data_IF_738377828186
#
_entry.id   IF_738377828186
#
_cell.length_a   1.000
_cell.length_b   1.000
_cell.length_c   1.000
_cell.angle_alpha   90.00
_cell.angle_beta   90.00
_cell.angle_gamma   90.00
#
_symmetry.space_group_name_H-M   'P 1'
#
loop_
_entity.id
_entity.type
_entity.pdbx_description
1 polymer ?
#
# COMPACT_ATOMS: atom_id res chain seq x y z
N UNK A 1 -85.07 26.27 49.82
CA UNK A 1 -83.33 26.28 50.32
C UNK A 1 -82.53 25.55 49.63
N UNK A 2 -81.58 26.14 48.73
CA UNK A 2 -80.88 25.70 47.46
C UNK A 2 -79.75 25.64 48.14
N UNK A 3 -78.90 24.32 47.79
CA UNK A 3 -77.26 24.09 48.20
C UNK A 3 -76.94 23.98 46.41
N UNK A 4 -76.42 24.67 45.94
CA UNK A 4 -75.71 23.92 44.63
C UNK A 4 -74.09 23.58 45.31
N UNK A 5 -73.50 23.13 43.93
CA UNK A 5 -72.42 22.19 44.15
C UNK A 5 -71.37 22.87 43.31
N UNK A 6 -70.64 23.27 43.93
CA UNK A 6 -68.99 23.41 43.27
C UNK A 6 -68.43 22.61 42.72
N UNK A 7 -68.01 23.30 41.16
CA UNK A 7 -67.49 22.03 40.10
C UNK A 7 -66.27 22.06 40.13
N UNK A 8 -65.67 21.05 40.33
CA UNK A 8 -64.01 20.65 40.28
C UNK A 8 -63.56 20.85 38.21
N UNK A 9 -62.99 21.59 38.39
CA UNK A 9 -61.93 21.19 37.13
C UNK A 9 -60.62 21.67 37.09
N UNK A 10 -59.87 21.18 37.95
CA UNK A 10 -58.03 21.67 37.96
C UNK A 10 -57.37 20.67 37.83
N UNK A 11 -57.52 18.94 38.05
CA UNK A 11 -57.00 18.00 38.14
C UNK A 11 -56.31 17.48 36.91
N UNK A 12 -56.47 17.84 35.70
CA UNK A 12 -56.25 17.33 34.33
C UNK A 12 -54.98 18.44 33.40
N UNK A 13 -55.15 19.29 33.91
CA UNK A 13 -53.98 20.05 33.33
C UNK A 13 -52.60 20.02 33.73
N UNK A 14 -52.39 19.52 35.17
CA UNK A 14 -50.57 19.12 35.63
C UNK A 14 -50.29 18.14 34.72
N UNK A 15 -50.81 17.09 34.04
CA UNK A 15 -50.75 15.75 33.94
C UNK A 15 -50.55 15.49 32.10
N UNK A 16 -50.47 16.85 31.60
CA UNK A 16 -50.19 17.31 30.47
C UNK A 16 -48.95 17.81 30.05
N UNK A 17 -48.80 19.20 31.17
CA UNK A 17 -47.19 19.59 31.03
C UNK A 17 -46.25 18.93 31.62
N UNK A 18 -46.53 17.28 32.03
CA UNK A 18 -45.35 16.71 32.87
C UNK A 18 -44.79 15.69 31.16
N UNK A 19 -46.01 15.29 30.44
CA UNK A 19 -45.76 14.02 29.79
C UNK A 19 -44.69 15.01 28.08
N UNK A 20 -44.80 16.16 28.11
CA UNK A 20 -44.32 17.29 26.87
C UNK A 20 -43.10 17.34 27.56
N UNK A 21 -42.79 17.32 28.66
CA UNK A 21 -41.05 17.70 28.95
C UNK A 21 -40.41 16.92 29.00
N UNK A 22 -40.90 15.18 28.94
CA UNK A 22 -40.24 14.13 28.77
C UNK A 22 -40.00 13.57 27.65
N UNK A 23 -40.66 14.01 26.60
CA UNK A 23 -40.77 13.78 24.86
C UNK A 23 -39.61 14.58 24.36
N UNK A 24 -39.23 15.83 24.82
CA UNK A 24 -38.27 16.59 24.80
C UNK A 24 -36.83 16.08 24.77
N UNK A 25 -36.21 15.24 26.46
CA UNK A 25 -35.50 15.27 26.54
C UNK A 25 -34.66 14.05 26.04
N UNK A 26 -34.99 13.32 24.69
CA UNK A 26 -34.84 11.77 24.35
C UNK A 26 -34.28 12.65 22.76
N UNK A 27 -34.46 13.46 22.19
CA UNK A 27 -33.61 13.88 21.13
C UNK A 27 -32.39 14.53 20.98
N UNK A 28 -31.69 14.67 22.22
CA UNK A 28 -30.34 14.86 22.37
C UNK A 28 -29.72 13.48 22.36
N UNK A 29 -29.74 13.24 20.99
CA UNK A 29 -29.14 12.45 19.80
C UNK A 29 -27.67 12.59 20.40
N UNK A 30 -26.97 11.52 21.58
CA UNK A 30 -25.43 12.34 21.71
C UNK A 30 -24.84 12.26 20.19
N UNK A 31 -24.62 13.07 19.39
CA UNK A 31 -23.80 13.27 18.34
C UNK A 31 -22.13 12.91 19.01
N UNK A 32 -22.22 11.49 18.99
CA UNK A 32 -20.87 10.66 19.49
C UNK A 32 -20.15 12.00 18.32
N UNK A 33 -19.02 12.31 19.01
CA UNK A 33 -17.83 13.00 18.61
C UNK A 33 -17.39 12.19 17.66
N UNK A 34 -17.16 12.53 16.17
CA UNK A 34 -17.02 11.72 15.20
C UNK A 34 -14.98 11.28 15.85
N UNK A 35 -15.00 10.18 16.37
CA UNK A 35 -13.44 9.74 16.33
C UNK A 35 -12.66 10.46 15.43
N UNK A 36 -11.53 10.77 15.47
CA UNK A 36 -10.22 11.51 15.13
C UNK A 36 -9.46 10.55 15.41
N UNK A 37 -9.09 9.91 14.09
CA UNK A 37 -7.82 8.96 13.51
C UNK A 37 -6.71 8.72 13.06
N UNK A 38 -5.85 8.93 13.68
CA UNK A 38 -4.22 8.83 13.37
C UNK A 38 -3.88 7.90 12.37
N UNK A 39 -3.45 8.58 10.86
CA UNK A 39 -3.12 7.58 9.96
C UNK A 39 -1.84 7.39 9.93
N UNK A 40 -0.98 6.26 10.58
CA UNK A 40 0.65 6.89 9.80
C UNK A 40 0.64 6.31 8.58
N UNK A 41 1.17 7.26 7.76
CA UNK A 41 1.07 6.88 5.82
C UNK A 41 2.35 6.84 5.50
N UNK A 42 2.38 5.60 4.60
CA UNK A 42 3.65 5.53 3.97
C UNK A 42 3.75 4.95 2.53
N UNK A 43 1.97 5.27 1.92
CA UNK A 43 1.58 4.80 0.46
C UNK A 43 1.76 6.60 -0.13
N UNK A 44 1.97 6.61 -0.88
CA UNK A 44 1.78 8.01 -1.82
C UNK A 44 0.85 8.77 -1.32
N UNK A 45 1.00 10.10 -1.25
CA UNK A 45 0.65 11.15 -0.48
C UNK A 45 -0.80 11.18 -1.19
N UNK A 46 -1.13 11.58 -2.70
CA UNK A 46 -2.10 12.21 -3.30
C UNK A 46 -3.02 10.94 -3.61
N UNK A 47 -2.37 9.67 -3.45
CA UNK A 47 -3.45 8.89 -2.88
C UNK A 47 -4.16 8.50 -1.76
N UNK A 48 -3.48 8.95 -0.70
CA UNK A 48 -3.94 8.56 0.48
C UNK A 48 -4.78 10.09 0.82
N UNK A 49 -4.51 10.66 0.22
CA UNK A 49 -5.14 12.00 0.61
C UNK A 49 -6.69 12.44 -0.34
N UNK A 50 -7.03 11.43 -1.50
CA UNK A 50 -8.19 11.42 -2.03
C UNK A 50 -9.29 10.57 -1.62
N UNK A 51 -8.11 9.13 -1.02
CA UNK A 51 -8.96 8.23 0.14
C UNK A 51 -9.32 8.84 0.93
N UNK A 52 -8.88 9.54 2.22
CA UNK A 52 -9.37 10.13 3.41
C UNK A 52 -10.19 11.26 2.89
N UNK A 53 -9.95 11.89 2.18
CA UNK A 53 -11.56 12.89 1.44
C UNK A 53 -12.48 12.55 1.52
N UNK A 54 -12.45 11.42 0.33
CA UNK A 54 -13.75 10.60 0.49
C UNK A 54 -14.25 9.26 1.63
N UNK A 55 -13.49 8.93 2.38
CA UNK A 55 -13.80 8.50 3.62
C UNK A 55 -14.13 9.54 4.59
N UNK A 56 -13.74 10.74 5.06
CA UNK A 56 -14.20 11.46 5.48
C UNK A 56 -16.03 12.13 5.15
N UNK A 57 -16.37 11.88 4.14
CA UNK A 57 -17.14 12.96 3.27
C UNK A 57 -18.03 11.76 3.88
N UNK A 58 -18.40 10.34 3.84
CA UNK A 58 -19.32 9.33 3.87
C UNK A 58 -19.10 8.71 5.57
N UNK A 59 -17.90 8.66 5.72
CA UNK A 59 -18.73 8.10 7.59
C UNK A 59 -18.27 9.11 8.56
N UNK A 60 -18.11 10.62 8.54
CA UNK A 60 -17.95 11.60 9.43
C UNK A 60 -16.84 11.49 10.04
N UNK A 61 -15.88 10.44 9.87
CA UNK A 61 -14.72 10.25 10.45
C UNK A 61 -14.17 11.07 10.22
N UNK A 62 -13.01 11.77 10.90
CA UNK A 62 -11.83 12.59 10.67
C UNK A 62 -10.95 11.94 11.08
N UNK A 63 -9.23 11.84 9.38
CA UNK A 63 -8.40 11.06 9.71
C UNK A 63 -7.49 12.06 9.63
N UNK A 64 -6.31 12.14 10.34
CA UNK A 64 -5.12 12.74 10.61
C UNK A 64 -4.16 12.24 10.07
N UNK A 65 -3.28 12.78 8.99
CA UNK A 65 -2.45 11.66 8.23
C UNK A 65 -1.33 12.45 8.59
N UNK A 66 0.08 11.22 8.99
CA UNK A 66 1.21 11.53 9.18
C UNK A 66 1.78 11.07 8.26
N UNK A 67 2.73 11.45 7.61
CA UNK A 67 3.50 10.61 6.58
C UNK A 67 4.63 10.52 6.64
N UNK A 68 5.65 9.67 5.95
CA UNK A 68 6.97 9.91 5.94
C UNK A 68 6.98 8.37 5.58
N UNK A 69 8.74 8.25 4.79
CA UNK A 69 8.89 6.76 4.51
C UNK A 69 8.63 5.32 5.23
N UNK A 70 8.67 4.58 5.12
CA UNK A 70 8.01 3.28 5.18
C UNK A 70 8.93 2.86 6.37
N UNK A 71 9.83 2.39 5.81
CA UNK A 71 10.69 1.78 7.10
C UNK A 71 11.33 3.02 8.16
N UNK A 72 11.12 4.21 8.22
CA UNK A 72 11.15 5.26 9.24
C UNK A 72 10.23 5.11 9.62
N UNK A 73 8.55 5.18 9.62
CA UNK A 73 7.79 4.93 10.07
C UNK A 73 7.25 3.71 11.17
N UNK A 74 7.64 2.61 10.15
CA UNK A 74 7.46 1.03 10.89
C UNK A 74 8.68 1.42 12.35
N UNK A 75 9.97 1.53 12.02
CA UNK A 75 10.66 1.71 13.08
C UNK A 75 10.38 2.72 14.38
N UNK A 76 9.66 3.65 14.11
CA UNK A 76 9.06 4.80 14.95
C UNK A 76 7.97 4.02 15.81
N UNK A 77 6.95 3.06 15.14
CA UNK A 77 5.65 2.64 15.70
C UNK A 77 6.14 1.31 16.59
N UNK A 78 7.57 0.89 16.33
CA UNK A 78 8.78 -0.67 17.42
C UNK A 78 8.65 0.47 18.47
N UNK A 79 9.34 1.74 18.28
CA UNK A 79 9.80 2.25 19.34
C UNK A 79 8.71 3.31 20.06
N UNK A 80 7.58 3.22 19.45
CA UNK A 80 6.37 4.21 20.23
C UNK A 80 5.65 2.85 21.11
N UNK A 81 5.26 1.87 20.59
CA UNK A 81 4.56 0.07 21.23
C UNK A 81 3.25 0.64 21.38
N UNK A 82 3.01 0.60 22.98
CA UNK A 82 1.59 0.87 23.58
C UNK A 82 1.42 1.85 23.80
N UNK A 83 2.42 3.13 23.22
CA UNK A 83 2.17 4.62 23.68
C UNK A 83 2.33 5.37 22.27
N UNK A 84 1.89 4.87 21.09
CA UNK A 84 1.64 4.91 19.71
C UNK A 84 0.22 5.88 19.84
N UNK A 85 0.73 7.19 18.88
CA UNK A 85 -0.49 7.31 18.94
C UNK A 85 -1.42 7.23 17.92
N UNK A 86 -0.65 6.35 16.82
CA UNK A 86 -1.48 5.82 15.87
C UNK A 86 -2.71 5.13 15.82
N UNK A 87 -3.45 5.00 14.89
CA UNK A 87 -4.96 3.81 14.85
C UNK A 87 -4.50 3.34 13.78
N UNK A 88 -4.21 3.64 12.39
CA UNK A 88 -3.71 2.61 11.61
C UNK A 88 -2.38 3.29 11.09
N UNK A 89 -1.84 1.76 10.50
CA UNK A 89 -0.45 2.20 9.30
C UNK A 89 -1.15 1.91 7.80
N UNK A 90 -0.52 2.20 7.22
CA UNK A 90 -0.78 2.06 5.90
C UNK A 90 0.33 2.48 4.58
N UNK A 91 1.04 1.30 4.49
CA UNK A 91 2.29 1.57 3.66
C UNK A 91 2.36 0.31 2.16
N UNK A 92 3.20 1.19 1.16
CA UNK A 92 3.08 0.30 0.49
C UNK A 92 4.10 -0.65 -0.12
N UNK A 93 4.59 -1.16 1.19
CA UNK A 93 5.43 -2.61 0.83
C UNK A 93 5.17 -3.14 2.08
N UNK A 94 4.66 -4.53 1.64
CA UNK A 94 4.73 -5.36 2.95
C UNK A 94 5.68 -6.06 3.73
N UNK A 95 7.23 -5.60 3.47
CA UNK A 95 8.19 -6.04 4.69
C UNK A 95 7.61 -5.44 5.73
N UNK A 96 7.75 -4.17 5.78
CA UNK A 96 7.27 -3.38 7.01
C UNK A 96 6.09 -3.84 7.93
N UNK A 97 4.80 -4.72 6.91
CA UNK A 97 3.64 -4.93 7.68
C UNK A 97 4.10 -5.96 8.70
N UNK A 98 5.32 -7.21 8.16
CA UNK A 98 5.85 -8.25 8.72
C UNK A 98 6.49 -8.10 9.62
N UNK A 99 7.36 -7.05 9.59
CA UNK A 99 7.85 -6.45 10.51
C UNK A 99 7.31 -6.36 12.07
N UNK A 100 6.02 -5.11 11.96
CA UNK A 100 5.21 -4.64 12.53
C UNK A 100 4.93 -5.54 13.59
N UNK A 101 4.18 -6.88 12.53
CA UNK A 101 2.92 -8.04 12.84
C UNK A 101 4.17 -8.84 13.86
N UNK A 102 5.13 -9.25 13.46
CA UNK A 102 6.14 -10.28 14.37
C UNK A 102 6.03 -9.26 15.38
N UNK A 103 6.20 -8.30 15.37
CA UNK A 103 6.66 -7.19 17.05
C UNK A 103 5.10 -7.18 17.56
N UNK A 104 3.95 -7.77 17.26
CA UNK A 104 2.46 -8.04 17.66
C UNK A 104 1.77 -6.71 17.72
N UNK A 105 2.53 -5.88 17.29
CA UNK A 105 1.80 -4.35 17.33
C UNK A 105 0.57 -4.11 16.12
N UNK A 106 -0.41 -5.02 15.64
CA UNK A 106 -1.49 -5.30 14.85
C UNK A 106 -2.16 -6.00 15.50
N UNK A 107 -3.74 -5.09 15.55
CA UNK A 107 -4.77 -5.57 15.85
C UNK A 107 -5.22 -6.35 14.59
N UNK A 108 -6.25 -7.52 15.63
CA UNK A 108 -7.08 -8.75 14.03
C UNK A 108 -7.82 -7.80 13.10
N UNK A 109 -7.45 -8.01 12.37
CA UNK A 109 -8.18 -7.39 10.95
C UNK A 109 -9.81 -7.94 10.98
N UNK A 110 -10.66 -7.32 10.74
CA UNK A 110 -11.93 -7.95 10.48
C UNK A 110 -12.06 -9.15 9.32
N UNK A 111 -13.11 -9.99 10.07
CA UNK A 111 -12.71 -11.31 8.80
C UNK A 111 -13.90 -10.50 7.37
N UNK A 112 -14.40 -10.00 7.66
CA UNK A 112 -14.97 -9.19 6.07
C UNK A 112 -14.18 -8.69 5.50
N UNK A 113 -13.93 -7.74 6.18
CA UNK A 113 -12.40 -7.16 5.55
C UNK A 113 -11.35 -7.81 5.08
N UNK A 114 -11.14 -8.98 5.29
CA UNK A 114 -10.08 -9.47 4.56
C UNK A 114 -10.69 -10.88 3.64
N UNK A 115 -11.49 -10.83 3.83
CA UNK A 115 -12.51 -11.74 2.55
C UNK A 115 -12.70 -10.95 1.25
N UNK A 116 -12.66 -9.19 1.34
CA UNK A 116 -12.91 -8.36 0.15
C UNK A 116 -11.83 -8.75 -0.78
N UNK A 117 -10.81 -9.20 -0.33
CA UNK A 117 -9.65 -9.26 -1.50
C UNK A 117 -9.24 -10.46 -1.41
N UNK A 118 -8.67 -11.32 -2.51
CA UNK A 118 -8.05 -12.57 -2.44
C UNK A 118 -7.10 -13.15 -1.44
N UNK A 119 -7.31 -14.14 -0.58
CA UNK A 119 -6.72 -15.08 0.11
C UNK A 119 -4.90 -15.00 0.40
N UNK A 120 -4.80 -14.93 -0.74
CA UNK A 120 -2.90 -14.72 -1.21
C UNK A 120 -1.99 -13.73 -1.34
N UNK A 121 -3.44 -12.72 -0.70
CA UNK A 121 -3.00 -10.97 -0.41
C UNK A 121 -3.03 -10.54 0.75
N UNK A 122 -3.54 -11.80 2.03
CA UNK A 122 -3.47 -11.42 3.43
C UNK A 122 -2.51 -12.41 3.89
N UNK A 123 -1.69 -11.82 4.93
CA UNK A 123 -1.29 -12.39 6.08
C UNK A 123 -2.07 -13.50 6.52
N UNK A 124 -1.49 -14.84 6.80
CA UNK A 124 -2.17 -16.28 7.31
C UNK A 124 -2.70 -15.90 8.37
N UNK A 125 -2.48 -14.95 9.11
CA UNK A 125 -3.12 -15.11 11.33
C UNK A 125 -3.87 -13.52 10.83
N UNK A 126 -3.85 -12.89 9.46
CA UNK A 126 -4.78 -12.23 9.52
C UNK A 126 -5.34 -10.51 10.45
N UNK A 127 -3.66 -10.21 10.75
CA UNK A 127 -3.46 -9.24 11.04
C UNK A 127 -3.21 -8.10 10.43
N UNK A 128 -3.78 -8.10 9.05
CA UNK A 128 -3.41 -6.68 8.19
C UNK A 128 -4.21 -7.21 6.91
N UNK A 129 -4.11 -5.99 5.87
CA UNK A 129 -4.85 -6.59 4.76
C UNK A 129 -4.19 -6.16 4.03
N UNK A 130 -3.98 -6.85 2.43
CA UNK A 130 -3.54 -5.89 1.31
C UNK A 130 -4.71 -5.39 0.58
N UNK A 131 -4.24 -4.30 0.00
CA UNK A 131 -4.66 -3.07 -0.42
C UNK A 131 -4.63 -2.69 -2.30
N UNK A 132 -3.23 -2.84 -2.51
CA UNK A 132 -3.00 -2.64 -4.02
C UNK A 132 -1.44 -3.64 -4.08
N UNK A 133 -1.16 -4.18 -5.45
CA UNK A 133 -0.73 -4.97 -5.86
C UNK A 133 0.48 -4.12 -6.70
N UNK A 134 1.70 -4.57 -7.00
CA UNK A 134 2.52 -3.69 -8.27
C UNK A 134 3.41 -5.35 -8.57
N UNK A 135 4.16 -4.40 -9.72
CA UNK A 135 5.10 -6.00 -10.15
C UNK A 135 6.36 -5.42 -10.33
N UNK A 136 7.64 -5.66 -9.96
CA UNK A 136 9.17 -5.36 -10.19
C UNK A 136 9.11 -5.85 -12.35
N UNK A 137 9.35 -4.62 -12.56
CA UNK A 137 9.57 -4.95 -14.11
C UNK A 137 11.16 -4.32 -14.43
N UNK A 138 11.52 -4.84 -15.47
CA UNK A 138 12.90 -4.20 -16.34
C UNK A 138 11.98 -3.02 -17.51
N UNK A 139 12.35 -1.75 -17.24
CA UNK A 139 12.30 -0.86 -18.87
C UNK A 139 13.23 -1.11 -19.20
N UNK A 140 13.36 -0.91 -20.65
CA UNK A 140 13.77 -0.68 -21.48
C UNK A 140 13.83 0.62 -22.98
N UNK A 141 14.79 1.04 -22.97
CA UNK A 141 15.05 1.83 -24.09
C UNK A 141 14.71 1.28 -25.34
N UNK A 142 13.45 1.50 -25.93
CA UNK A 142 13.06 0.95 -26.97
C UNK A 142 13.74 1.30 -28.68
N UNK A 143 14.49 2.27 -28.33
CA UNK A 143 15.36 2.84 -29.41
C UNK A 143 16.53 2.76 -30.08
N UNK A 144 17.11 1.96 -28.49
CA UNK A 144 18.79 1.14 -28.10
C UNK A 144 18.72 -0.25 -28.06
N UNK A 145 17.66 -0.74 -27.29
CA UNK A 145 17.60 -2.65 -27.75
C UNK A 145 16.26 -3.34 -28.08
N UNK A 146 16.74 -4.09 -28.82
CA UNK A 146 15.17 -4.70 -28.94
C UNK A 146 14.54 -6.04 -28.15
N UNK A 147 13.27 -6.14 -27.81
CA UNK A 147 12.85 -7.18 -26.91
C UNK A 147 13.26 -8.72 -26.44
N UNK A 148 13.70 -9.19 -27.98
CA UNK A 148 14.77 -10.14 -27.76
C UNK A 148 16.31 -10.31 -27.12
N UNK A 149 16.68 -9.34 -26.91
CA UNK A 149 17.66 -9.14 -26.83
C UNK A 149 18.59 -8.14 -25.41
N UNK A 150 16.78 -8.85 -24.70
CA UNK A 150 16.62 -8.41 -23.17
C UNK A 150 17.19 -9.73 -22.09
N UNK A 151 17.41 -9.66 -21.22
CA UNK A 151 17.57 -10.96 -20.76
C UNK A 151 16.40 -12.00 -19.98
N UNK A 152 16.72 -12.99 -20.02
CA UNK A 152 15.66 -13.82 -19.63
C UNK A 152 15.27 -14.12 -18.41
N UNK A 153 16.45 -13.47 -17.54
CA UNK A 153 15.94 -14.01 -15.95
C UNK A 153 16.73 -12.04 -15.26
N UNK A 154 16.00 -11.69 -14.36
CA UNK A 154 16.97 -10.95 -13.33
C UNK A 154 17.61 -11.21 -12.86
N UNK A 155 18.30 -12.44 -12.80
CA UNK A 155 19.75 -12.36 -12.45
C UNK A 155 20.72 -12.62 -13.29
N UNK A 156 20.41 -12.41 -14.76
CA UNK A 156 21.04 -12.11 -15.49
C UNK A 156 21.65 -10.52 -15.90
N UNK A 157 21.05 -9.56 -14.93
CA UNK A 157 21.68 -8.61 -15.16
C UNK A 157 23.18 -8.15 -14.31
N UNK A 158 23.25 -8.94 -13.79
CA UNK A 158 24.81 -9.29 -12.84
C UNK A 158 25.91 -9.92 -13.74
N UNK A 159 25.12 -10.43 -14.81
CA UNK A 159 26.86 -10.62 -16.16
C UNK A 159 27.31 -9.49 -16.28
N UNK A 160 28.54 -9.72 -16.61
CA UNK A 160 29.49 -9.06 -17.48
C UNK A 160 28.81 -8.57 -18.51
N UNK A 161 28.19 -8.81 -19.61
CA UNK A 161 27.65 -8.14 -20.60
C UNK A 161 26.59 -7.22 -20.75
N UNK A 162 26.30 -6.98 -19.19
CA UNK A 162 25.19 -5.83 -18.85
C UNK A 162 26.05 -4.77 -18.06
N UNK A 163 27.38 -4.79 -18.38
CA UNK A 163 28.14 -3.49 -18.05
C UNK A 163 27.81 -2.18 -18.18
N UNK A 164 27.16 -1.15 -17.39
CA UNK A 164 27.00 0.01 -18.25
C UNK A 164 25.67 -0.10 -19.05
N UNK A 165 24.87 -1.22 -18.40
CA UNK A 165 23.47 -0.90 -19.73
C UNK A 165 22.13 -0.96 -18.70
N UNK A 166 22.16 -1.17 -17.45
CA UNK A 166 21.52 -1.42 -16.01
C UNK A 166 21.02 -0.21 -14.93
N UNK A 167 20.36 0.33 -15.05
CA UNK A 167 19.44 1.10 -13.94
C UNK A 167 19.30 0.96 -12.63
N UNK A 168 19.55 0.93 -11.56
CA UNK A 168 19.04 0.64 -10.57
C UNK A 168 19.29 1.91 -8.98
N UNK A 169 18.10 1.95 -8.63
CA UNK A 169 17.75 2.45 -6.92
C UNK A 169 17.96 1.64 -5.86
N UNK A 170 19.15 1.27 -5.30
CA UNK A 170 19.13 0.55 -4.46
C UNK A 170 18.57 1.36 -2.92
N UNK A 171 18.97 2.43 -2.89
CA UNK A 171 18.28 2.95 -1.34
C UNK A 171 16.47 3.34 -1.63
N UNK A 172 16.12 3.46 -2.54
CA UNK A 172 14.46 3.50 -2.82
C UNK A 172 14.13 2.23 -1.92
N UNK A 173 12.77 2.56 -1.64
CA UNK A 173 11.99 1.12 -0.38
C UNK A 173 11.87 0.26 -1.29
N UNK A 174 11.35 0.41 -2.45
CA UNK A 174 10.81 -0.50 -3.72
C UNK A 174 11.51 -1.98 -3.88
N UNK A 175 13.25 -1.42 -4.02
CA UNK A 175 14.47 -2.31 -3.88
C UNK A 175 14.60 -3.16 -3.05
N UNK A 176 14.22 -2.74 -1.66
CA UNK A 176 14.48 -3.87 -0.81
C UNK A 176 13.53 -5.17 -0.54
N UNK A 177 12.23 -5.40 -1.28
CA UNK A 177 11.52 -6.54 -1.15
C UNK A 177 11.90 -7.34 -2.29
N UNK A 178 12.38 -6.08 -3.55
CA UNK A 178 12.98 -7.49 -4.74
C UNK A 178 14.15 -8.08 -4.32
N UNK A 179 15.01 -7.67 -3.52
CA UNK A 179 16.19 -8.53 -2.88
C UNK A 179 15.81 -9.54 -1.87
N UNK A 180 14.80 -8.95 -1.12
CA UNK A 180 14.05 -10.35 -0.55
C UNK A 180 13.46 -11.21 -0.95
N UNK A 181 12.89 -11.21 -2.27
CA UNK A 181 12.26 -12.06 -3.24
C UNK A 181 12.94 -12.94 -4.10
N UNK A 182 14.44 -12.02 -4.08
CA UNK A 182 15.66 -13.04 -4.35
C UNK A 182 16.16 -13.87 -3.70
N UNK A 183 16.44 -13.62 -2.15
CA UNK A 183 17.05 -14.58 -0.96
C UNK A 183 16.15 -15.31 -1.12
N UNK A 184 15.07 -15.09 -0.94
CA UNK A 184 13.84 -15.99 -0.53
C UNK A 184 13.93 -17.72 -1.40
N UNK A 185 14.16 -16.95 -2.78
CA UNK A 185 14.01 -18.01 -4.21
C UNK A 185 15.49 -18.73 -4.61
N UNK A 186 16.32 -17.61 -3.96
CA UNK A 186 18.02 -18.11 -4.84
C UNK A 186 19.03 -18.60 -3.59
N UNK A 187 18.71 -17.90 -1.95
CA UNK A 187 19.65 -18.16 -1.22
C UNK A 187 20.35 -16.94 -1.07
N UNK A 188 21.23 -16.64 0.27
CA UNK A 188 21.81 -15.82 0.41
C UNK A 188 22.88 -15.68 -0.23
N UNK A 189 23.69 -16.90 -0.38
CA UNK A 189 25.27 -16.63 -1.59
C UNK A 189 24.96 -16.34 -2.83
N UNK A 190 23.29 -16.49 -3.64
CA UNK A 190 23.46 -16.02 -4.85
C UNK A 190 22.99 -15.01 -4.95
N UNK A 191 22.17 -14.24 -4.05
CA UNK A 191 21.58 -13.32 -3.78
C UNK A 191 22.54 -12.20 -3.92
N UNK A 192 23.71 -12.46 -2.82
CA UNK A 192 25.07 -11.62 -2.94
C UNK A 192 25.80 -11.52 -3.95
N UNK A 193 25.96 -12.68 -4.79
CA UNK A 193 26.48 -12.82 -5.82
C UNK A 193 25.99 -11.72 -6.84
N UNK A 194 24.70 -11.91 -7.04
CA UNK A 194 23.94 -11.26 -7.72
C UNK A 194 24.07 -9.59 -7.61
N UNK A 195 23.87 -9.41 -6.18
CA UNK A 195 24.09 -7.95 -6.03
C UNK A 195 25.68 -7.11 -5.89
N UNK A 196 26.51 -8.43 -6.33
CA UNK A 196 27.75 -7.84 -6.56
C UNK A 196 28.15 -7.43 -7.75
N UNK A 197 27.53 -8.28 -8.85
CA UNK A 197 27.46 -8.18 -10.33
C UNK A 197 26.57 -7.14 -10.59
N UNK A 198 25.59 -6.28 -10.07
CA UNK A 198 24.89 -5.26 -10.11
C UNK A 198 25.80 -4.18 -10.07
N UNK A 199 26.20 -4.26 -8.89
CA UNK A 199 27.35 -2.98 -8.33
C UNK A 199 28.37 -2.64 -9.28
N UNK A 200 29.07 -3.78 -9.98
CA UNK A 200 29.68 -3.84 -10.78
C UNK A 200 29.40 -3.23 -12.62
N UNK A 201 27.90 -3.53 -12.78
CA UNK A 201 27.18 -3.31 -13.86
C UNK A 201 26.33 -2.09 -14.16
N UNK A 202 26.10 -1.88 -13.01
CA UNK A 202 24.44 -0.79 -13.21
C UNK A 202 25.00 0.27 -12.39
N UNK A 203 24.60 1.89 -13.47
CA UNK A 203 24.43 2.85 -13.09
C UNK A 203 23.41 3.07 -11.79
N UNK A 204 23.98 4.16 -10.54
CA UNK A 204 22.95 4.09 -9.22
C UNK A 204 22.41 5.49 -9.45
N UNK A 205 21.03 5.23 -9.25
CA UNK A 205 20.18 6.80 -9.25
C UNK A 205 19.26 6.71 -7.52
N UNK A 206 19.18 8.01 -7.10
CA UNK A 206 18.66 8.15 -5.92
C UNK A 206 17.42 7.27 -5.45
N UNK A 207 16.42 7.19 -6.83
CA UNK A 207 15.06 6.61 -6.81
C UNK A 207 14.68 6.27 -7.94
N UNK A 208 13.53 5.25 -8.04
CA UNK A 208 13.21 4.64 -9.50
C UNK A 208 12.58 5.11 -10.40
N UNK A 209 12.60 6.94 -10.21
CA UNK A 209 11.65 7.94 -11.26
C UNK A 209 12.74 8.08 -11.85
N UNK A 210 13.71 8.33 -11.46
CA UNK A 210 15.22 8.86 -11.99
C UNK A 210 15.73 7.72 -12.89
N UNK A 211 15.38 6.38 -12.49
CA UNK A 211 15.84 5.18 -13.02
C UNK A 211 15.03 5.15 -14.20
N UNK A 212 13.52 5.20 -14.56
CA UNK A 212 12.86 5.29 -15.41
C UNK A 212 13.06 6.84 -16.56
N UNK A 213 13.11 7.59 -16.12
CA UNK A 213 13.49 8.95 -17.03
C UNK A 213 14.91 8.62 -17.70
N UNK A 214 15.87 8.05 -16.90
CA UNK A 214 17.19 8.09 -17.54
C UNK A 214 17.27 6.96 -18.53
N UNK A 215 16.13 5.85 -18.20
CA UNK A 215 16.22 4.89 -19.73
C UNK A 215 15.15 5.31 -20.88
N UNK A 216 14.22 6.61 -20.57
CA UNK A 216 13.29 6.99 -21.35
C UNK A 216 14.08 8.16 -21.84
N UNK A 217 15.11 8.42 -21.77
CA UNK A 217 16.08 9.52 -22.38
C UNK A 217 16.98 9.01 -22.93
N UNK A 218 17.19 7.70 -22.65
CA UNK A 218 18.77 6.88 -23.51
C UNK A 218 19.66 7.45 -22.69
N UNK A 219 19.52 7.72 -21.32
CA UNK A 219 20.90 7.90 -20.50
C UNK A 219 21.60 6.42 -19.85
N UNK A 220 20.83 5.50 -20.14
CA UNK A 220 20.87 3.65 -19.43
C UNK A 220 19.85 2.60 -20.69
N UNK A 221 20.43 2.27 -20.92
CA UNK A 221 19.59 0.76 -21.88
C UNK A 221 18.60 0.38 -21.04
N UNK A 222 18.85 0.04 -19.71
CA UNK A 222 17.32 -0.97 -19.15
C UNK A 222 17.62 -0.09 -17.52
N UNK A 223 16.13 -0.43 -16.87
CA UNK A 223 16.08 -0.23 -15.44
C UNK A 223 15.47 -1.07 -14.80
N UNK A 224 15.49 -1.63 -13.90
CA UNK A 224 14.87 -2.12 -12.26
C UNK A 224 14.19 -1.61 -11.85
N UNK A 225 12.82 -1.57 -11.94
CA UNK A 225 11.65 -0.59 -11.36
C UNK A 225 10.45 -1.40 -11.02
N UNK A 226 9.20 -0.96 -10.36
CA UNK A 226 8.01 -1.05 -10.32
C UNK A 226 7.12 -0.42 -11.22
N UNK A 227 6.43 -1.25 -11.82
CA UNK A 227 5.55 -0.89 -13.07
C UNK A 227 5.13 0.35 -13.16
N UNK A 228 4.54 0.95 -11.96
CA UNK A 228 3.76 1.71 -11.83
C UNK A 228 4.90 3.61 -12.11
N UNK A 229 5.91 3.53 -12.18
CA UNK A 229 6.89 4.44 -12.52
C UNK A 229 6.75 4.63 -13.75
N UNK A 230 7.22 3.48 -15.10
CA UNK A 230 6.80 3.37 -16.14
C UNK A 230 5.50 3.75 -16.47
N UNK A 231 4.36 3.39 -16.17
CA UNK A 231 3.14 3.90 -16.40
C UNK A 231 2.37 4.99 -16.28
N UNK A 232 3.25 5.76 -15.19
CA UNK A 232 3.13 7.75 -14.72
C UNK A 232 3.82 8.32 -15.89
N UNK A 233 5.03 7.53 -16.04
CA UNK A 233 5.90 8.73 -17.13
C UNK A 233 5.51 8.59 -18.51
N UNK A 234 4.76 7.25 -18.93
CA UNK A 234 3.54 6.86 -20.19
C UNK A 234 3.02 7.65 -20.48
N UNK A 235 1.60 8.07 -19.04
CA UNK A 235 0.55 8.91 -18.69
C UNK A 235 1.05 10.34 -19.37
N UNK A 236 2.18 10.50 -18.35
CA UNK A 236 2.64 12.17 -18.62
C UNK A 236 3.04 12.66 -19.94
N UNK A 237 3.94 11.88 -20.77
CA UNK A 237 4.38 11.78 -21.84
C UNK A 237 3.83 11.81 -23.00
N UNK A 238 2.99 10.52 -22.68
CA UNK A 238 1.96 10.59 -24.19
C UNK A 238 2.99 9.67 -24.88
N UNK A 239 2.26 8.64 -25.88
CA UNK A 239 2.76 7.69 -27.10
C UNK A 239 3.89 8.59 -27.99
N UNK A 240 4.05 9.50 -27.98
CA UNK A 240 4.57 10.19 -29.15
C UNK A 240 6.15 10.92 -28.50
N UNK A 241 6.38 11.02 -26.98
CA UNK A 241 7.39 11.43 -26.41
C UNK A 241 8.41 10.41 -25.54
N UNK A 242 7.28 8.91 -25.22
CA UNK A 242 7.62 7.60 -24.53
C UNK A 242 8.79 6.95 -25.38
N UNK A 243 10.06 6.81 -25.32
CA UNK A 243 10.63 6.48 -25.50
C UNK A 243 11.41 4.88 -25.27
N UNK A 244 10.79 4.55 -23.93
CA UNK A 244 10.64 3.32 -23.12
C UNK A 244 9.72 2.25 -23.02
N UNK A 245 9.34 0.82 -23.15
CA UNK A 245 8.82 0.32 -22.83
C UNK A 245 8.57 -0.66 -21.56
N UNK A 246 8.03 -1.65 -21.31
CA UNK A 246 8.07 -2.47 -19.74
C UNK A 246 8.07 -3.76 -20.41
N UNK A 247 9.40 -4.21 -19.86
CA UNK A 247 9.47 -5.96 -20.15
C UNK A 247 9.07 -6.67 -18.96
N UNK A 248 7.91 -7.75 -18.76
CA UNK A 248 7.41 -8.41 -18.31
C UNK A 248 8.93 -9.63 -18.07
N UNK A 249 9.17 -10.08 -17.22
CA UNK A 249 9.87 -11.30 -17.40
C UNK A 249 8.88 -12.72 -17.23
N UNK A 250 9.66 -13.54 -17.45
CA UNK A 250 9.06 -15.17 -18.01
C UNK A 250 8.41 -15.30 -16.77
N UNK A 251 7.79 -16.65 -16.75
CA UNK A 251 6.79 -17.06 -15.49
C UNK A 251 7.74 -17.64 -14.61
N UNK A 252 7.67 -16.99 -13.22
CA UNK A 252 8.15 -17.60 -12.16
C UNK A 252 9.56 -17.21 -12.11
N UNK A 253 9.93 -15.92 -12.83
CA UNK A 253 11.07 -15.65 -12.65
C UNK A 253 11.06 -14.45 -11.85
N UNK A 254 12.14 -14.05 -10.65
CA UNK A 254 11.89 -13.21 -9.38
C UNK A 254 11.90 -11.98 -10.22
N UNK A 255 12.20 -11.56 -10.95
CA UNK A 255 12.02 -10.30 -11.63
C UNK A 255 10.86 -9.68 -12.51
N UNK A 256 9.60 -10.35 -12.43
CA UNK A 256 8.39 -10.01 -12.07
C UNK A 256 7.81 -10.58 -10.68
N UNK A 257 8.89 -10.53 -9.60
CA UNK A 257 7.85 -10.50 -8.24
C UNK A 257 6.79 -9.29 -7.90
N UNK A 258 6.10 -9.88 -7.39
CA UNK A 258 4.75 -9.03 -7.07
C UNK A 258 4.34 -8.38 -5.39
N UNK A 259 4.57 -7.36 -5.14
CA UNK A 259 4.71 -7.04 -3.76
C UNK A 259 3.00 -6.22 -3.70
N UNK A 260 2.76 -6.27 -2.42
CA UNK A 260 1.75 -4.76 -2.12
C UNK A 260 1.60 -3.90 -1.08
N UNK A 261 0.73 -3.43 -1.07
CA UNK A 261 0.96 -2.17 -0.06
C UNK A 261 -0.56 -2.73 0.64
N UNK A 262 -0.15 -2.50 1.88
CA UNK A 262 -1.13 -3.15 3.15
C UNK A 262 -1.58 -1.71 4.20
N UNK A 263 -2.54 -2.59 4.98
CA UNK A 263 -3.07 -1.49 5.84
C UNK A 263 -3.69 -2.94 7.25
N UNK A 264 -2.99 -2.05 8.00
CA UNK A 264 -3.70 -2.77 9.63
C UNK A 264 -4.06 -1.55 10.53
N UNK A 265 -4.90 -2.20 12.11
CA UNK A 265 -5.31 -1.49 13.00
C UNK A 265 -3.63 -1.76 13.48
N UNK A 266 -3.31 -0.75 14.46
CA UNK A 266 -2.75 -0.62 15.50
C UNK A 266 -3.54 -1.33 16.99
N UNK A 267 -2.86 -2.36 17.42
CA UNK A 267 -3.12 -3.03 18.80
C UNK A 267 -3.78 -1.90 19.75
N UNK A 268 -2.43 -1.30 19.92
CA UNK A 268 -2.40 0.40 21.06
C UNK A 268 -4.06 1.32 20.71
N UNK A 269 -4.48 1.10 19.37
CA UNK A 269 -5.61 2.48 19.29
C UNK A 269 -6.58 2.45 20.08
N UNK A 270 -6.90 3.41 20.35
CA UNK A 270 -7.89 4.01 21.34
C UNK A 270 -9.65 3.96 20.62
N UNK A 271 -9.71 3.85 19.12
CA UNK A 271 -10.78 3.96 18.34
C UNK A 271 -10.61 2.98 16.93
N UNK A 272 -10.83 1.54 18.05
CA UNK A 272 -10.29 0.46 17.10
C UNK A 272 -11.50 -0.02 16.05
N UNK A 273 -13.01 0.47 17.03
CA UNK A 273 -14.23 0.30 15.71
C UNK A 273 -13.87 0.96 14.96
N UNK A 274 -13.58 2.18 15.14
CA UNK A 274 -13.40 3.50 13.59
C UNK A 274 -12.26 2.88 12.57
N UNK A 275 -11.27 2.89 13.33
CA UNK A 275 -9.76 1.82 12.41
C UNK A 275 -10.23 1.03 11.65
N UNK A 276 -11.30 0.14 12.20
CA UNK A 276 -11.22 -1.21 11.46
C UNK A 276 -12.88 -0.57 10.20
N UNK A 277 -13.15 0.33 10.33
CA UNK A 277 -14.11 0.88 9.36
C UNK A 277 -13.35 1.49 8.02
N UNK A 278 -12.19 2.35 8.85
CA UNK A 278 -11.15 2.66 7.75
C UNK A 278 -10.69 1.39 6.94
N UNK A 279 -9.54 0.70 7.55
CA UNK A 279 -9.10 -0.42 6.67
C UNK A 279 -10.27 -1.20 5.89
N UNK A 280 -11.28 -1.76 6.41
CA UNK A 280 -12.08 -2.13 5.94
C UNK A 280 -12.79 -0.99 4.18
N UNK A 281 -12.69 0.17 4.47
CA UNK A 281 -12.89 0.98 3.27
C UNK A 281 -11.81 0.68 2.34
N UNK A 282 -10.53 1.07 2.77
CA UNK A 282 -9.59 0.70 2.00
C UNK A 282 -9.65 -0.19 0.81
N UNK A 283 -10.19 -1.33 1.26
CA UNK A 283 -10.21 -2.53 0.32
C UNK A 283 -11.76 -2.98 -0.28
N UNK A 284 -12.79 -1.93 0.17
CA UNK A 284 -14.03 -1.24 -0.49
C UNK A 284 -14.17 -1.40 -2.05
N UNK A 285 -14.97 -1.99 -2.59
CA UNK A 285 -15.01 -1.95 -4.41
C UNK A 285 -14.88 -0.10 -4.90
N UNK A 286 -15.46 1.19 -3.67
CA UNK A 286 -15.24 2.12 -3.92
C UNK A 286 -13.78 2.96 -3.85
N UNK A 287 -13.16 2.63 -2.83
CA UNK A 287 -11.94 3.27 -2.61
C UNK A 287 -11.27 2.39 -3.54
N UNK A 288 -10.87 0.97 -4.03
CA UNK A 288 -10.46 0.58 -4.63
C UNK A 288 -10.87 1.23 -6.36
N UNK A 289 -11.46 1.47 -6.84
CA UNK A 289 -12.17 2.33 -7.99
C UNK A 289 -11.92 3.38 -8.00
N UNK A 290 -11.60 4.20 -6.69
CA UNK A 290 -10.53 5.66 -6.03
C UNK A 290 -9.03 5.36 -7.32
N UNK A 291 -9.12 4.73 -6.52
CA UNK A 291 -7.48 4.15 -6.55
C UNK A 291 -6.64 3.88 -8.12
N UNK A 292 -8.16 2.82 -8.70
CA UNK A 292 -7.45 1.88 -10.20
C UNK A 292 -7.79 3.26 -11.09
N UNK A 293 -8.82 3.96 -10.78
CA UNK A 293 -8.89 5.52 -11.80
C UNK A 293 -8.46 6.37 -11.99
N UNK A 294 -8.47 7.20 -12.78
CA UNK A 294 -7.79 8.64 -13.09
C UNK A 294 -6.34 8.66 -12.61
N UNK A 295 -5.63 7.64 -13.39
CA UNK A 295 -4.34 7.50 -13.43
C UNK A 295 -3.59 7.98 -11.98
N UNK A 296 -3.87 8.03 -10.82
CA UNK A 296 -3.64 8.39 -9.64
C UNK A 296 -2.80 7.26 -8.43
N UNK A 297 -2.47 5.82 -9.23
CA UNK A 297 -1.63 4.76 -8.62
C UNK A 297 -1.03 4.25 -9.24
N UNK A 298 -1.57 3.78 -9.98
CA UNK A 298 -1.23 2.87 -11.29
C UNK A 298 -0.30 1.48 -10.83
N UNK A 299 -1.32 1.35 -9.82
CA UNK A 299 -0.98 -0.22 -9.10
C UNK A 299 -2.11 -0.70 -9.66
N UNK A 300 -2.25 -2.01 -9.59
CA UNK A 300 -3.33 -3.27 -9.42
C UNK A 300 -4.17 -3.09 -8.32
N UNK A 301 -5.52 -3.18 -8.26
CA UNK A 301 -6.72 -2.96 -7.33
C UNK A 301 -6.80 -4.57 -6.64
N UNK A 302 -6.73 -4.85 -5.50
CA UNK A 302 -7.17 -6.27 -5.04
C UNK A 302 -8.37 -7.03 -4.95
N UNK A 303 -9.72 -5.62 -5.12
CA UNK A 303 -11.18 -6.10 -4.60
C UNK A 303 -11.49 -6.46 -6.25
N UNK A 304 -12.00 -8.15 -6.28
CA UNK A 304 -12.18 -8.44 -7.39
C UNK A 304 -13.19 -8.01 -8.12
N UNK A 305 -14.16 -6.97 -8.33
CA UNK A 305 -15.52 -6.63 -8.79
C UNK A 305 -14.06 -5.30 -8.97
N UNK A 306 -13.07 -4.70 -9.15
CA UNK A 306 -12.39 -3.46 -9.71
C UNK A 306 -11.31 -4.13 -10.85
N UNK A 307 -11.12 -3.40 -11.71
CA UNK A 307 -10.50 -3.63 -13.16
C UNK A 307 -9.49 -2.72 -12.71
N UNK A 308 -8.55 -3.09 -12.85
CA UNK A 308 -6.83 -1.99 -13.04
C UNK A 308 -7.33 -0.82 -14.24
N UNK A 309 -6.44 0.06 -14.07
CA UNK A 309 -6.23 1.24 -15.19
C UNK A 309 -6.05 0.62 -16.25
N UNK A 310 -6.54 0.40 -17.72
CA UNK A 310 -6.44 -0.05 -18.92
C UNK A 310 -4.78 -0.12 -19.30
N UNK A 311 -3.98 1.30 -18.96
CA UNK A 311 -2.78 1.05 -19.03
C UNK A 311 -2.11 -0.22 -18.58
N UNK A 312 -2.60 -0.61 -17.55
CA UNK A 312 -1.61 -2.03 -17.30
C UNK A 312 -2.02 -2.78 -17.59
N UNK A 313 -0.87 -3.73 -17.96
CA UNK A 313 -1.19 -5.18 -18.39
C UNK A 313 -2.21 -6.49 -17.15
N UNK A 314 -3.15 -6.61 -17.98
CA UNK A 314 -4.48 -7.27 -17.06
C UNK A 314 -3.53 -8.54 -16.00
N UNK A 315 -4.30 -8.18 -14.48
CA UNK A 315 -2.81 -8.49 -13.72
C UNK A 315 -3.60 -10.20 -13.31
N UNK A 316 -4.46 -10.62 -14.41
CA UNK A 316 -4.44 -12.41 -14.84
C UNK A 316 -3.78 -13.07 -15.68
N UNK A 317 -2.95 -11.96 -16.34
CA UNK A 317 -1.39 -12.34 -17.23
C UNK A 317 -0.42 -11.75 -16.95
N UNK A 318 -0.28 -11.56 -15.41
CA UNK A 318 1.17 -11.47 -14.90
C UNK A 318 1.28 -12.94 -14.60
N UNK A 319 2.91 -13.53 -14.17
CA UNK A 319 3.41 -14.87 -14.15
C UNK A 319 3.85 -14.45 -12.93
N UNK A 320 3.95 -13.99 -11.80
CA UNK A 320 5.48 -13.81 -10.55
C UNK A 320 5.72 -15.28 -10.38
N UNK A 321 6.69 -14.69 -9.48
CA UNK A 321 6.84 -16.24 -8.74
C UNK A 321 5.96 -16.85 -7.37
N UNK A 322 6.23 -18.14 -7.07
CA UNK A 322 5.49 -18.37 -5.79
C UNK A 322 5.89 -17.80 -4.53
N UNK A 323 5.83 -16.74 -4.07
CA UNK A 323 6.32 -15.92 -2.73
C UNK A 323 5.03 -16.34 -1.64
N UNK A 324 5.25 -16.18 -0.65
CA UNK A 324 4.24 -15.84 0.15
C UNK A 324 5.21 -14.45 1.20
N UNK A 325 4.36 -13.77 2.16
CA UNK A 325 4.90 -12.61 2.98
C UNK A 325 5.82 -13.20 3.72
N UNK A 326 5.48 -14.24 4.28
CA UNK A 326 6.24 -14.95 5.31
C UNK A 326 7.73 -15.01 4.90
N UNK A 327 7.65 -15.66 3.48
CA UNK A 327 8.93 -15.86 2.71
C UNK A 327 9.58 -14.64 2.38
N UNK A 328 8.93 -13.64 2.36
CA UNK A 328 9.86 -12.08 1.62
C UNK A 328 10.29 -11.84 3.10
N UNK A 329 9.56 -12.04 4.15
CA UNK A 329 10.44 -11.16 5.48
C UNK A 329 10.36 -10.10 5.48
N UNK A 330 11.23 -9.22 6.34
CA UNK A 330 11.06 -8.06 6.88
C UNK A 330 12.19 -7.01 6.69
N UNK A 331 12.15 -7.61 5.56
CA UNK A 331 13.94 -6.93 4.62
C UNK A 331 15.20 -6.70 5.60
N UNK A 332 14.78 -6.79 6.77
CA UNK A 332 16.04 -6.60 7.39
C UNK A 332 17.57 -8.08 6.89
N UNK A 333 17.67 -8.89 6.20
CA UNK A 333 18.46 -9.79 5.73
C UNK A 333 18.89 -8.89 4.95
N UNK A 334 18.08 -8.70 3.66
CA UNK A 334 17.95 -8.02 2.33
C UNK A 334 18.95 -6.66 2.56
N UNK A 335 18.43 -6.06 3.40
CA UNK A 335 19.31 -4.49 3.98
C UNK A 335 20.58 -4.69 4.13
N UNK A 336 20.98 -5.95 5.03
CA UNK A 336 22.15 -6.67 5.45
C UNK A 336 23.47 -6.68 4.16
N UNK A 337 22.58 -7.68 3.32
CA UNK A 337 23.39 -7.69 2.04
C UNK A 337 23.39 -6.85 0.78
N UNK A 338 22.58 -5.79 0.90
CA UNK A 338 22.88 -4.49 -0.23
C UNK A 338 24.35 -4.23 0.61
N UNK A 339 24.50 -3.65 1.50
CA UNK A 339 25.34 -2.74 2.40
C UNK A 339 26.48 -4.07 2.19
N UNK A 340 26.56 -5.09 2.54
CA UNK A 340 27.74 -6.28 1.95
C UNK A 340 28.09 -6.24 0.91
N UNK A 341 27.25 -5.79 -0.15
CA UNK A 341 27.37 -5.74 -1.70
C UNK A 341 27.98 -3.96 -1.95
N UNK A 342 28.27 -3.15 -1.38
CA UNK A 342 28.71 -1.97 -1.08
C UNK A 342 27.51 -1.00 -2.07
N UNK A 343 26.41 -1.72 -2.35
CA UNK A 343 24.82 -0.70 -2.71
C UNK A 343 24.58 0.17 -1.58
N UNK A 344 24.58 0.03 -0.44
CA UNK A 344 24.15 1.29 0.75
C UNK A 344 25.07 1.04 1.58
#
# INVERSE_FOLDING_TARGET
MNTSPVSRPLRHLISAAAAALMLTGALHAVRAHAATLTLYNAQHEQVVNQLVKDFEAQSGITVKVRSGEGPALAAQLVAEGDRTPADVYFTENSPELVLLDHKGLFAKTDGATLQSVPARFNPADGNWVGVLARENVLVYNTAKIQPQQLPASLLDLAKPEWKGKVGVAPSDADFLPLVSAVLALHGEAATLQWLKGLKANAQIFDDDEGVTAAVNRGGVLTGIVNNYYWDRLHAELGDKSTRSAIYHFGKGDVGGAVNVSGAAVLKASKHQADAQKFVAYLVSERAQKVMAGGHISFEYPLHPGVAPDPILKPFNELSPPALTFEQLGDDSQAGKLLRQAGLL
#
